data_IF_280344444883
#
_entry.id   IF_280344444883
#
_cell.length_a   1.000
_cell.length_b   1.000
_cell.length_c   1.000
_cell.angle_alpha   90.00
_cell.angle_beta   90.00
_cell.angle_gamma   90.00
#
_symmetry.space_group_name_H-M   'P 1'
#
loop_
_entity.id
_entity.type
_entity.pdbx_description
1 polymer ?
#
# COMPACT_ATOMS: atom_id res chain seq x y z
N UNK A 1 -15.38 -53.66 -8.62
CA UNK A 1 -14.13 -53.56 -8.12
C UNK A 1 -13.75 -52.39 -9.02
N UNK A 2 -13.95 -51.12 -8.36
CA UNK A 2 -14.19 -49.73 -8.76
C UNK A 2 -13.11 -48.88 -7.99
N UNK A 3 -11.87 -48.97 -7.71
CA UNK A 3 -10.94 -48.41 -6.46
C UNK A 3 -9.50 -47.94 -7.12
N UNK A 4 -9.24 -47.65 -8.64
CA UNK A 4 -7.76 -47.56 -8.80
C UNK A 4 -7.85 -46.52 -9.11
N UNK A 5 -8.80 -45.35 -9.93
CA UNK A 5 -8.73 -44.27 -11.09
C UNK A 5 -8.43 -42.95 -9.62
N UNK A 6 -8.91 -43.10 -8.88
CA UNK A 6 -8.52 -41.77 -7.79
C UNK A 6 -7.21 -41.34 -7.55
N UNK A 7 -6.24 -42.33 -7.38
CA UNK A 7 -4.70 -41.91 -6.69
C UNK A 7 -4.07 -41.18 -7.86
N UNK A 8 -4.05 -41.67 -9.38
CA UNK A 8 -3.84 -40.45 -10.37
C UNK A 8 -4.56 -39.04 -10.72
N UNK A 9 -5.70 -39.24 -10.29
CA UNK A 9 -6.12 -37.54 -10.10
C UNK A 9 -5.71 -36.56 -8.86
N UNK A 10 -5.65 -37.38 -7.66
CA UNK A 10 -5.47 -36.99 -6.61
C UNK A 10 -3.83 -36.31 -7.05
N UNK A 11 -3.06 -36.94 -7.69
CA UNK A 11 -1.40 -36.39 -7.60
C UNK A 11 -1.35 -35.88 -8.63
N UNK A 12 -1.91 -35.56 -10.01
CA UNK A 12 -1.84 -34.64 -10.76
C UNK A 12 -2.86 -33.25 -10.25
N UNK A 13 -3.54 -33.14 -9.25
CA UNK A 13 -4.56 -31.76 -9.07
C UNK A 13 -3.25 -31.17 -7.36
N UNK A 14 -2.33 -31.89 -7.20
CA UNK A 14 -1.49 -31.54 -6.31
C UNK A 14 -0.26 -30.73 -7.22
N UNK A 15 0.10 -31.82 -7.92
CA UNK A 15 1.16 -30.87 -9.24
C UNK A 15 1.03 -29.54 -9.72
N UNK A 16 -0.40 -29.59 -9.99
CA UNK A 16 -0.88 -28.30 -10.60
C UNK A 16 -1.38 -27.02 -9.46
N UNK A 17 -0.75 -27.61 -8.27
CA UNK A 17 -1.04 -25.94 -7.08
C UNK A 17 0.43 -25.54 -7.06
N UNK A 18 0.85 -25.18 -8.41
CA UNK A 18 2.55 -24.31 -7.76
C UNK A 18 1.98 -23.06 -7.33
N UNK A 19 2.57 -22.83 -6.31
CA UNK A 19 2.91 -21.55 -6.13
C UNK A 19 1.90 -20.05 -5.78
N UNK A 20 0.86 -20.18 -5.64
CA UNK A 20 -0.21 -19.28 -5.67
C UNK A 20 -0.07 -18.31 -4.18
N UNK A 21 0.37 -18.77 -3.28
CA UNK A 21 0.62 -18.49 -2.06
C UNK A 21 2.45 -17.25 -1.93
N UNK A 22 1.68 -16.47 -1.61
CA UNK A 22 2.54 -15.02 -1.70
C UNK A 22 3.79 -15.56 -0.30
N UNK A 23 5.14 -16.74 -0.54
CA UNK A 23 5.53 -16.45 0.87
C UNK A 23 6.38 -14.97 1.00
N UNK A 24 6.26 -14.28 0.45
CA UNK A 24 7.25 -13.09 1.26
C UNK A 24 5.77 -12.04 1.22
N UNK A 25 6.30 -11.35 2.42
CA UNK A 25 5.07 -10.30 2.64
C UNK A 25 6.02 -9.30 1.73
N UNK A 26 4.74 -8.16 0.99
CA UNK A 26 4.47 -7.31 -0.55
C UNK A 26 5.68 -6.51 0.41
N UNK A 27 6.72 -5.73 -0.35
CA UNK A 27 7.96 -4.99 0.07
C UNK A 27 7.14 -3.55 0.66
N UNK A 28 5.97 -3.36 0.01
CA UNK A 28 5.24 -2.03 0.84
C UNK A 28 3.77 -2.24 1.09
N UNK A 29 3.22 -1.39 1.59
CA UNK A 29 2.17 -1.87 2.85
C UNK A 29 1.27 -0.52 2.10
N UNK A 30 0.38 -0.64 0.98
CA UNK A 30 -0.79 -0.15 -0.04
C UNK A 30 -1.81 0.26 0.89
N UNK A 31 -2.02 -0.67 1.94
CA UNK A 31 -3.38 -1.15 2.88
C UNK A 31 -3.57 0.69 3.61
N UNK A 32 -4.70 1.19 3.65
CA UNK A 32 -5.30 2.80 3.85
C UNK A 32 -4.78 3.57 2.63
N UNK A 33 -3.58 3.51 1.87
CA UNK A 33 -3.24 4.44 0.61
C UNK A 33 -4.15 4.50 -0.10
N UNK A 34 -4.11 3.39 -0.91
CA UNK A 34 -5.13 3.05 -2.42
C UNK A 34 -7.00 3.83 -2.36
N UNK A 35 -7.37 3.62 -0.65
CA UNK A 35 -9.08 3.99 -0.94
C UNK A 35 -8.81 5.47 -0.97
N UNK A 36 -7.63 6.52 -0.21
CA UNK A 36 -7.18 8.00 -0.31
C UNK A 36 -7.02 8.22 -1.74
N UNK A 37 -6.38 7.73 -2.41
CA UNK A 37 -6.22 8.22 -3.89
C UNK A 37 -7.49 8.20 -4.44
N UNK A 38 -8.36 6.96 -4.45
CA UNK A 38 -9.40 6.80 -5.46
C UNK A 38 -10.55 8.20 -4.37
N UNK A 39 -10.52 8.25 -3.21
CA UNK A 39 -11.27 9.23 -2.74
C UNK A 39 -11.63 10.46 -2.91
N UNK A 40 -9.70 11.05 -2.69
CA UNK A 40 -8.96 12.71 -4.09
C UNK A 40 -9.78 12.17 -5.19
N UNK A 41 -9.45 11.56 -6.06
CA UNK A 41 -9.76 11.78 -7.54
C UNK A 41 -11.64 11.30 -7.48
N UNK A 42 -12.32 11.68 -6.73
CA UNK A 42 -14.04 11.52 -6.71
C UNK A 42 -14.14 13.20 -5.64
N UNK A 43 -13.21 13.84 -5.23
CA UNK A 43 -13.44 14.98 -5.08
C UNK A 43 -14.50 15.32 -3.70
N UNK A 44 -15.07 13.82 -3.06
CA UNK A 44 -15.70 14.54 -2.64
C UNK A 44 -15.32 14.16 -0.74
N UNK A 45 -14.10 14.41 -0.30
CA UNK A 45 -13.56 14.38 0.87
C UNK A 45 -12.96 15.48 1.08
N UNK A 46 -12.85 16.26 2.15
CA UNK A 46 -11.87 17.38 2.44
C UNK A 46 -9.98 17.04 2.58
N UNK A 47 -9.15 17.62 2.15
CA UNK A 47 -8.12 17.64 2.37
C UNK A 47 -7.79 17.57 4.24
N UNK A 48 -8.52 17.70 4.93
CA UNK A 48 -8.17 17.82 6.68
C UNK A 48 -8.06 16.14 6.40
N UNK A 49 -9.78 15.92 6.04
CA UNK A 49 -10.46 14.65 6.40
C UNK A 49 -9.02 13.44 5.85
N UNK A 50 -8.76 13.94 4.69
CA UNK A 50 -7.90 12.96 3.45
C UNK A 50 -6.37 12.68 4.20
N UNK A 51 -5.57 14.06 4.96
CA UNK A 51 -4.40 13.91 5.78
C UNK A 51 -4.75 12.98 7.15
N UNK A 52 -5.78 13.33 7.90
CA UNK A 52 -6.05 12.43 9.12
C UNK A 52 -6.11 11.12 8.93
N UNK A 53 -6.42 10.38 7.50
CA UNK A 53 -6.74 9.10 7.16
C UNK A 53 -5.44 8.59 6.97
N UNK A 54 -4.45 9.39 5.64
CA UNK A 54 -3.43 9.18 5.75
C UNK A 54 -2.41 9.08 6.72
N UNK A 55 -2.38 10.03 8.19
CA UNK A 55 -1.23 10.30 8.69
C UNK A 55 -1.82 8.58 9.70
N UNK A 56 -2.77 8.38 9.78
CA UNK A 56 -3.16 6.74 10.63
C UNK A 56 -2.58 5.74 10.17
N UNK A 57 -3.22 6.01 8.40
CA UNK A 57 -1.94 4.63 7.61
C UNK A 57 -0.62 4.67 7.93
N UNK A 58 -0.29 5.73 7.87
CA UNK A 58 1.23 5.68 8.19
C UNK A 58 1.64 5.34 9.35
N UNK A 59 1.25 5.70 10.54
CA UNK A 59 1.13 5.00 11.99
C UNK A 59 1.13 3.54 12.10
N UNK A 60 0.11 2.89 11.49
CA UNK A 60 -0.26 1.30 11.54
C UNK A 60 0.82 0.92 10.42
N UNK A 61 1.36 1.54 9.54
CA UNK A 61 2.44 0.86 8.80
C UNK A 61 3.40 0.96 9.44
N UNK A 62 4.30 2.01 10.14
CA UNK A 62 5.35 1.83 10.96
C UNK A 62 5.00 1.44 12.24
N UNK A 63 3.88 0.72 13.08
CA UNK A 63 3.82 -0.12 14.05
C UNK A 63 4.07 -1.53 13.60
N UNK A 64 4.15 -1.79 12.53
CA UNK A 64 4.33 -2.60 11.94
C UNK A 64 5.88 -3.08 11.26
N UNK A 65 6.39 -2.07 11.27
CA UNK A 65 7.99 -2.20 10.91
C UNK A 65 8.00 -2.09 9.31
N UNK A 66 6.50 -1.69 8.73
CA UNK A 66 6.60 -1.64 7.13
C UNK A 66 7.02 -0.57 6.43
N UNK A 67 6.88 -0.06 5.27
CA UNK A 67 7.57 0.63 4.52
C UNK A 67 5.86 1.31 3.45
N UNK A 68 5.68 2.65 3.76
CA UNK A 68 4.83 3.17 2.67
C UNK A 68 5.17 3.33 1.58
N UNK A 69 4.25 2.87 0.14
CA UNK A 69 4.64 2.81 -1.22
C UNK A 69 5.21 4.07 -1.37
N UNK A 70 5.77 4.36 -2.39
CA UNK A 70 6.11 5.68 -2.76
C UNK A 70 4.51 6.03 -3.54
N UNK A 71 5.19 7.26 -3.43
CA UNK A 71 4.26 8.44 -3.97
C UNK A 71 3.43 8.68 -2.52
N UNK A 72 2.94 8.05 -1.16
CA UNK A 72 2.49 8.30 -0.22
C UNK A 72 3.11 9.35 0.43
N UNK A 73 4.62 9.74 0.97
CA UNK A 73 4.65 10.79 1.14
C UNK A 73 4.50 12.48 0.49
N UNK A 74 5.05 11.89 -0.77
CA UNK A 74 4.34 12.83 -2.27
C UNK A 74 2.64 13.39 -2.12
N UNK A 75 1.85 12.54 -1.66
CA UNK A 75 0.65 12.84 -1.83
C UNK A 75 -0.01 13.46 -0.42
N UNK A 76 0.61 12.81 0.71
CA UNK A 76 0.69 13.86 2.11
C UNK A 76 1.00 15.14 2.12
N UNK A 77 2.25 15.17 1.21
CA UNK A 77 2.80 16.61 1.27
C UNK A 77 2.38 17.23 0.69
N UNK A 78 1.26 17.01 -0.65
CA UNK A 78 0.38 17.72 -1.71
C UNK A 78 -0.63 18.35 -1.44
N UNK A 79 -1.31 17.39 0.17
CA UNK A 79 -2.56 17.60 0.55
C UNK A 79 -2.09 18.84 1.50
N UNK A 80 -1.15 18.92 2.69
CA UNK A 80 -0.58 19.66 3.66
C UNK A 80 -0.19 21.08 2.68
N UNK A 81 0.74 21.18 1.20
CA UNK A 81 0.51 22.41 0.60
C UNK A 81 -0.92 23.23 0.31
N UNK A 82 -1.67 22.17 -0.16
CA UNK A 82 -3.23 22.54 -0.07
C UNK A 82 -3.88 22.97 1.18
N UNK A 83 -4.13 22.86 2.32
CA UNK A 83 -4.25 23.46 3.42
C UNK A 83 -3.47 24.38 3.79
N UNK A 84 -2.14 24.79 3.19
CA UNK A 84 -1.02 25.61 4.02
C UNK A 84 -0.32 25.85 4.78
N UNK A 85 0.08 24.27 4.93
CA UNK A 85 0.71 23.55 5.63
C UNK A 85 2.00 23.09 4.85
N UNK A 86 2.97 24.38 4.82
CA UNK A 86 4.16 24.57 3.89
C UNK A 86 5.43 23.82 4.69
N UNK A 87 5.50 24.02 5.80
CA UNK A 87 6.42 22.94 6.72
C UNK A 87 6.14 21.30 6.66
N UNK A 88 4.82 21.32 7.00
CA UNK A 88 4.55 19.84 6.93
C UNK A 88 4.86 19.23 5.17
N UNK A 89 4.38 20.10 4.61
CA UNK A 89 4.54 19.19 3.16
C UNK A 89 6.29 19.33 2.68
N UNK A 90 6.82 20.12 3.09
CA UNK A 90 8.04 20.02 2.81
C UNK A 90 8.71 18.73 3.77
N UNK A 91 8.41 18.65 4.55
CA UNK A 91 8.42 17.70 5.39
C UNK A 91 8.31 16.05 4.87
N UNK A 92 7.06 16.08 4.46
CA UNK A 92 6.56 14.62 3.60
C UNK A 92 7.30 14.56 2.42
N UNK A 93 7.83 15.52 1.36
CA UNK A 93 8.51 15.64 0.18
C UNK A 93 10.09 15.14 0.46
N UNK A 94 10.15 15.46 1.30
CA UNK A 94 11.91 15.54 1.96
C UNK A 94 11.92 13.73 2.22
N UNK A 95 10.96 13.41 2.93
CA UNK A 95 10.40 11.90 3.45
C UNK A 95 10.43 11.28 2.10
N UNK A 96 9.75 11.72 1.35
CA UNK A 96 9.57 10.71 -0.04
C UNK A 96 10.71 10.43 -0.68
N UNK A 97 11.82 11.16 -1.11
CA UNK A 97 12.86 11.66 -1.37
C UNK A 97 13.92 10.98 -0.84
N UNK A 98 13.76 10.73 0.32
CA UNK A 98 14.86 9.76 1.20
C UNK A 98 14.33 8.42 0.79
N UNK A 99 13.27 7.40 1.17
CA UNK A 99 12.98 6.58 1.49
C UNK A 99 12.62 5.85 -0.62
N UNK A 100 12.82 7.44 -1.45
CA UNK A 100 12.83 6.82 -3.18
C UNK A 100 13.04 8.06 -4.19
N UNK A 101 14.74 7.65 -3.62
CA UNK A 101 16.00 8.84 -4.19
C UNK A 101 15.14 8.31 -6.02
N UNK A 102 14.93 7.18 -7.38
CA UNK A 102 14.66 7.57 -8.02
C UNK A 102 13.26 7.84 -8.63
N UNK A 103 12.67 8.93 -7.57
CA UNK A 103 11.60 9.93 -7.63
C UNK A 103 11.26 11.15 -8.02
N UNK A 104 12.93 11.39 -7.92
CA UNK A 104 13.79 12.98 -7.04
C UNK A 104 14.42 13.24 -9.26
#
# INVERSE_FOLDING_TARGET
MKRGIWLPATAAALLLAGCAAPTTPPLYQWNGYQPQVYEYFKGKTSPQEQIDALEKALQQIRAKGNTPPPGFHAHLGMLYASVGSEQQAEQELQAEKQLFPESS
#
